data_IF_128015855670
#
_entry.id   IF_128015855670
#
_cell.length_a   1.000
_cell.length_b   1.000
_cell.length_c   1.000
_cell.angle_alpha   90.00
_cell.angle_beta   90.00
_cell.angle_gamma   90.00
#
_symmetry.space_group_name_H-M   'P 1'
#
loop_
_entity.id
_entity.type
_entity.pdbx_description
1 polymer ?
#
# COMPACT_ATOMS: atom_id res chain seq x y z
N UNK A 1 -6.46 -24.13 -7.65
CA UNK A 1 -5.35 -23.27 -7.50
C UNK A 1 -5.37 -23.37 -5.98
N UNK A 2 -3.92 -23.10 -5.95
CA UNK A 2 -3.45 -23.05 -4.35
C UNK A 2 -3.29 -21.41 -3.63
N UNK A 3 -4.35 -21.63 -2.55
CA UNK A 3 -3.96 -20.32 -1.77
C UNK A 3 -3.58 -20.40 -0.37
N UNK A 4 -2.31 -19.74 -0.15
CA UNK A 4 -1.75 -19.73 1.39
C UNK A 4 -1.82 -18.36 1.84
N UNK A 5 -2.79 -19.02 3.32
CA UNK A 5 -3.17 -18.23 3.88
C UNK A 5 -2.58 -17.96 4.93
N UNK A 6 -1.76 -16.47 5.01
CA UNK A 6 -0.45 -16.76 6.24
C UNK A 6 -1.79 -16.31 7.30
N UNK A 7 -0.91 -16.98 9.34
CA UNK A 7 -2.03 -17.14 9.91
C UNK A 7 -2.34 -15.31 10.54
N UNK A 8 -3.20 -15.36 11.76
CA UNK A 8 -3.17 -14.41 12.01
C UNK A 8 -2.26 -13.73 13.05
N UNK A 9 -1.81 -12.73 13.05
CA UNK A 9 -0.90 -12.05 13.74
C UNK A 9 -1.23 -12.60 15.86
N UNK A 10 0.22 -13.37 15.83
CA UNK A 10 -0.83 -13.76 17.65
C UNK A 10 0.55 -12.47 18.13
N UNK A 11 -0.43 -11.99 19.61
CA UNK A 11 0.30 -11.27 20.27
C UNK A 11 1.48 -12.06 20.96
N UNK A 12 1.89 -11.60 22.15
CA UNK A 12 2.96 -12.26 22.73
C UNK A 12 2.39 -13.13 23.69
N UNK A 13 2.82 -14.20 23.76
CA UNK A 13 2.84 -15.42 24.73
C UNK A 13 2.15 -15.02 25.91
N UNK A 14 0.73 -15.33 26.15
CA UNK A 14 -0.44 -15.03 27.32
C UNK A 14 0.30 -15.79 28.51
N UNK A 15 0.64 -17.09 28.66
CA UNK A 15 0.94 -17.89 29.86
C UNK A 15 2.03 -19.05 29.28
N UNK A 16 2.31 -19.79 29.60
CA UNK A 16 3.08 -21.20 29.23
C UNK A 16 2.82 -22.20 30.28
N UNK A 17 2.53 -23.59 29.68
CA UNK A 17 2.44 -24.83 30.48
C UNK A 17 3.76 -25.10 31.52
N UNK A 18 2.88 -25.35 32.83
CA UNK A 18 3.93 -25.47 34.17
C UNK A 18 4.35 -27.10 34.37
N UNK A 19 3.30 -27.95 33.55
CA UNK A 19 3.78 -29.29 33.66
C UNK A 19 3.47 -29.92 31.84
N UNK A 20 3.87 -31.09 31.86
CA UNK A 20 4.08 -31.74 30.35
C UNK A 20 2.39 -31.95 30.09
N UNK A 21 1.74 -31.97 28.97
CA UNK A 21 -0.02 -32.34 28.53
C UNK A 21 0.41 -33.46 27.74
N UNK A 22 -0.09 -34.83 28.20
CA UNK A 22 -0.29 -35.59 27.05
C UNK A 22 -1.23 -35.34 25.84
N UNK A 23 -1.54 -36.31 24.92
CA UNK A 23 -2.10 -36.12 23.97
C UNK A 23 -3.77 -36.53 24.64
N UNK A 24 -4.76 -36.46 24.08
CA UNK A 24 -6.50 -36.67 25.02
C UNK A 24 -6.14 -36.40 26.14
N UNK A 25 -5.35 -35.73 26.80
CA UNK A 25 -5.50 -34.74 27.88
C UNK A 25 -6.84 -33.95 27.71
N UNK A 26 -7.82 -33.47 28.66
CA UNK A 26 -8.58 -32.59 28.61
C UNK A 26 -7.98 -31.48 29.25
N UNK A 27 -7.37 -31.24 30.02
CA UNK A 27 -6.93 -29.90 30.90
C UNK A 27 -5.59 -29.95 31.02
N UNK A 28 -4.52 -28.37 30.87
CA UNK A 28 -3.70 -28.16 31.60
C UNK A 28 -3.41 -27.32 32.30
N UNK A 29 -2.11 -27.88 32.99
CA UNK A 29 -1.60 -26.66 33.84
C UNK A 29 -0.88 -25.90 33.50
N UNK A 30 -1.53 -24.17 33.96
CA UNK A 30 -0.49 -23.12 33.09
C UNK A 30 -0.32 -22.15 34.30
N UNK A 31 1.55 -21.86 34.02
CA UNK A 31 1.86 -21.00 35.52
C UNK A 31 0.49 -19.50 35.84
N UNK A 32 0.05 -18.94 34.88
CA UNK A 32 -1.35 -18.08 35.16
C UNK A 32 -2.65 -18.43 33.96
N UNK A 33 -3.68 -18.29 34.69
CA UNK A 33 -5.00 -18.51 33.55
C UNK A 33 -5.37 -16.46 33.55
N UNK A 34 -5.00 -15.75 33.57
CA UNK A 34 -5.77 -14.71 34.25
C UNK A 34 -5.66 -14.64 32.69
N UNK A 35 -6.91 -13.48 32.29
CA UNK A 35 -7.17 -13.24 30.91
C UNK A 35 -7.71 -13.96 29.94
N UNK A 36 -7.90 -15.71 30.55
CA UNK A 36 -8.03 -16.35 30.11
C UNK A 36 -9.60 -17.10 30.83
N UNK A 37 -10.62 -17.56 29.43
CA UNK A 37 -12.20 -17.68 29.61
C UNK A 37 -12.53 -18.74 29.04
N UNK A 38 -13.32 -19.42 29.38
CA UNK A 38 -14.42 -19.95 29.22
C UNK A 38 -14.38 -19.92 27.29
N UNK A 39 -14.82 -20.55 26.55
CA UNK A 39 -14.67 -19.95 25.13
C UNK A 39 -13.52 -19.50 24.29
N UNK A 40 -12.83 -19.02 25.08
CA UNK A 40 -11.74 -18.60 24.24
C UNK A 40 -10.79 -19.54 23.32
N UNK A 41 -9.86 -19.19 22.50
CA UNK A 41 -9.42 -20.26 21.60
C UNK A 41 -7.53 -19.65 22.40
N UNK A 42 -6.91 -20.46 22.05
CA UNK A 42 -5.19 -20.41 23.10
C UNK A 42 -4.43 -21.59 21.93
N UNK A 43 -3.33 -21.32 21.30
CA UNK A 43 -2.87 -21.88 20.47
C UNK A 43 -1.53 -22.24 21.22
N UNK A 44 -1.30 -23.74 21.36
CA UNK A 44 -0.23 -24.15 22.17
C UNK A 44 1.28 -24.50 21.41
N UNK A 45 2.12 -23.51 21.46
CA UNK A 45 3.28 -23.94 20.60
C UNK A 45 3.58 -22.63 20.13
N UNK A 46 4.34 -22.28 18.76
CA UNK A 46 4.28 -20.95 17.78
C UNK A 46 3.62 -21.56 16.65
N UNK A 47 3.12 -20.44 15.88
CA UNK A 47 2.23 -20.82 14.86
C UNK A 47 4.04 -21.07 14.01
N UNK A 48 3.39 -22.02 13.04
CA UNK A 48 4.78 -22.74 11.90
C UNK A 48 5.61 -23.63 12.62
N UNK A 49 5.55 -23.94 13.61
CA UNK A 49 6.07 -25.04 14.43
C UNK A 49 5.59 -26.04 14.55
N UNK A 50 6.21 -27.60 14.12
CA UNK A 50 5.31 -28.82 14.21
C UNK A 50 4.63 -29.02 15.32
N UNK A 51 3.45 -29.53 15.46
CA UNK A 51 3.20 -30.22 16.46
C UNK A 51 2.63 -28.61 17.49
N UNK A 52 1.91 -27.80 16.83
CA UNK A 52 1.46 -27.01 17.70
C UNK A 52 0.00 -26.83 17.17
N UNK A 53 -0.88 -26.50 18.01
CA UNK A 53 -2.01 -26.71 18.11
C UNK A 53 -3.12 -25.66 18.61
N UNK A 54 -4.52 -25.46 18.33
CA UNK A 54 -5.36 -24.60 18.47
C UNK A 54 -5.88 -25.65 19.11
N UNK A 55 -6.50 -24.64 20.58
CA UNK A 55 -7.29 -25.74 21.80
C UNK A 55 -8.69 -24.79 22.52
N UNK A 56 -9.94 -25.23 22.53
CA UNK A 56 -10.61 -24.30 22.74
C UNK A 56 -10.95 -24.26 24.65
N UNK A 57 -10.87 -23.53 24.95
CA UNK A 57 -10.98 -23.33 26.58
C UNK A 57 -12.57 -23.78 26.87
N UNK A 58 -13.05 -24.93 27.71
CA UNK A 58 -14.18 -24.96 28.00
C UNK A 58 -14.27 -24.54 29.44
N UNK A 59 -13.37 -24.02 30.31
CA UNK A 59 -13.55 -23.81 31.43
C UNK A 59 -12.25 -23.52 32.16
N UNK A 60 -12.12 -22.45 33.43
CA UNK A 60 -10.91 -22.91 33.87
C UNK A 60 -11.44 -23.19 35.72
N UNK A 61 -10.04 -23.50 36.35
CA UNK A 61 -10.07 -23.23 37.56
C UNK A 61 -8.81 -23.49 38.76
N UNK A 62 -9.22 -22.63 39.30
CA UNK A 62 -8.02 -22.15 40.13
C UNK A 62 -7.57 -20.97 39.19
N UNK A 63 -6.10 -20.56 39.46
CA UNK A 63 -5.48 -19.67 38.80
C UNK A 63 -4.31 -20.08 37.61
N UNK A 64 -4.44 -22.10 37.63
CA UNK A 64 -3.59 -22.41 37.14
C UNK A 64 -3.73 -23.23 36.34
N UNK A 65 -5.52 -23.64 35.93
CA UNK A 65 -5.77 -24.82 35.22
C UNK A 65 -6.76 -24.12 33.98
N UNK A 66 -6.08 -24.85 32.97
CA UNK A 66 -7.21 -24.30 32.10
C UNK A 66 -8.21 -26.26 31.03
N UNK A 67 -9.31 -26.19 31.36
CA UNK A 67 -10.14 -27.41 30.70
C UNK A 67 -10.15 -27.09 29.34
N UNK A 68 -10.71 -28.31 28.47
CA UNK A 68 -11.05 -27.95 27.08
C UNK A 68 -11.40 -29.45 26.75
N UNK A 69 -12.17 -29.67 25.52
CA UNK A 69 -13.03 -30.89 25.00
C UNK A 69 -12.46 -31.37 23.96
N UNK A 70 -12.17 -32.44 23.25
CA UNK A 70 -12.09 -33.53 22.56
C UNK A 70 -10.33 -33.66 22.70
N UNK A 71 -9.84 -32.89 23.93
CA UNK A 71 -8.20 -33.28 24.52
C UNK A 71 -7.17 -32.80 23.54
N UNK A 72 -6.29 -32.80 23.77
CA UNK A 72 -4.68 -32.45 23.28
C UNK A 72 -4.70 -33.11 21.87
N UNK A 73 -4.51 -32.87 20.31
CA UNK A 73 -4.03 -33.62 19.32
C UNK A 73 -2.70 -34.16 19.94
N UNK A 74 -1.65 -33.54 20.24
CA UNK A 74 -0.01 -33.54 20.36
C UNK A 74 0.16 -33.33 21.95
N UNK A 75 1.41 -34.47 22.15
CA UNK A 75 1.79 -34.24 23.78
C UNK A 75 2.79 -33.10 23.86
N UNK A 76 2.79 -31.96 24.73
CA UNK A 76 3.20 -30.49 24.66
C UNK A 76 4.21 -30.92 26.01
N UNK A 77 5.42 -30.24 25.96
CA UNK A 77 6.26 -30.31 26.98
C UNK A 77 6.30 -28.73 28.13
N UNK A 78 6.00 -29.34 29.68
CA UNK A 78 6.51 -28.10 30.07
C UNK A 78 6.92 -26.89 29.51
N UNK A 79 6.91 -25.56 29.73
CA UNK A 79 7.21 -24.13 29.43
C UNK A 79 6.95 -24.27 27.99
N UNK A 80 6.13 -25.31 27.15
CA UNK A 80 5.52 -24.86 26.14
C UNK A 80 4.72 -23.45 26.24
N UNK A 81 4.55 -22.05 25.18
CA UNK A 81 4.12 -21.39 25.26
C UNK A 81 2.63 -21.41 24.98
N UNK A 82 1.90 -20.30 25.28
CA UNK A 82 0.28 -20.62 25.34
C UNK A 82 -0.58 -19.49 25.25
N UNK A 83 -1.18 -18.74 23.94
CA UNK A 83 -1.06 -18.20 23.51
C UNK A 83 -2.36 -17.65 22.58
N UNK A 84 -3.02 -16.32 23.29
CA UNK A 84 -4.30 -16.25 23.11
C UNK A 84 -5.16 -16.01 21.20
N UNK A 85 -5.71 -16.70 21.09
CA UNK A 85 -5.46 -16.67 19.56
C UNK A 85 -7.51 -15.72 18.84
N UNK A 86 -7.60 -15.03 18.61
CA UNK A 86 -8.83 -14.59 18.29
C UNK A 86 -9.65 -15.17 17.29
N UNK A 87 -9.42 -15.68 16.19
CA UNK A 87 -9.56 -16.96 15.31
C UNK A 87 -9.07 -17.74 15.17
N UNK A 88 -10.17 -19.10 14.75
CA UNK A 88 -9.62 -20.12 14.81
C UNK A 88 -10.06 -20.58 13.56
N UNK A 89 -10.77 -19.89 12.75
CA UNK A 89 -10.95 -20.55 11.09
C UNK A 89 -10.62 -19.10 10.18
N UNK A 90 -10.29 -19.49 9.10
CA UNK A 90 -10.74 -18.44 7.89
C UNK A 90 -11.69 -18.81 6.79
N UNK A 91 -12.10 -17.65 6.50
CA UNK A 91 -13.38 -18.00 5.31
C UNK A 91 -12.69 -17.17 4.00
N UNK A 92 -12.86 -17.67 3.05
CA UNK A 92 -12.21 -18.17 1.34
C UNK A 92 -13.41 -17.20 0.70
N UNK A 93 -13.13 -16.14 0.11
CA UNK A 93 -13.93 -15.29 -0.45
C UNK A 93 -13.11 -15.15 -2.25
N UNK A 94 -14.05 -15.51 -3.14
CA UNK A 94 -13.58 -15.40 -4.86
C UNK A 94 -15.02 -14.65 -5.37
N UNK A 95 -14.08 -13.77 -6.68
CA UNK A 95 -14.89 -12.59 -7.40
C UNK A 95 -13.67 -13.11 -8.64
N UNK A 96 -15.11 -12.70 -9.89
CA UNK A 96 -13.99 -11.97 -11.39
C UNK A 96 -13.60 -11.52 -11.16
N UNK A 97 -13.29 -9.78 -10.63
CA UNK A 97 -12.94 -8.77 -10.78
C UNK A 97 -12.63 -8.43 -9.63
N UNK A 98 -11.58 -7.49 -9.47
CA UNK A 98 -10.28 -7.01 -8.49
C UNK A 98 -11.31 -6.53 -7.33
N UNK A 99 -12.08 -5.84 -7.67
CA UNK A 99 -13.05 -4.61 -7.19
C UNK A 99 -14.42 -5.01 -7.09
N UNK A 100 -14.74 -6.13 -7.55
CA UNK A 100 -16.12 -7.09 -7.63
C UNK A 100 -16.85 -7.21 -6.45
N UNK A 101 -18.08 -8.20 -6.33
CA UNK A 101 -19.07 -8.71 -5.30
C UNK A 101 -18.21 -9.75 -5.53
N UNK A 102 -17.18 -10.38 -3.88
CA UNK A 102 -17.16 -11.07 -3.42
C UNK A 102 -18.04 -12.03 -2.71
N UNK A 103 -18.12 -13.71 -3.46
CA UNK A 103 -18.86 -14.59 -2.81
C UNK A 103 -17.98 -15.46 -1.46
N UNK A 104 -18.18 -16.03 -1.16
CA UNK A 104 -18.28 -17.16 0.09
C UNK A 104 -18.01 -18.34 -0.99
N UNK A 105 -16.42 -18.88 -0.86
CA UNK A 105 -16.19 -20.34 -1.11
C UNK A 105 -16.19 -21.45 0.02
N UNK A 106 -15.78 -21.28 1.15
CA UNK A 106 -14.90 -22.04 1.90
C UNK A 106 -15.15 -21.37 3.39
N UNK A 107 -14.75 -22.23 4.03
CA UNK A 107 -14.19 -21.99 5.83
C UNK A 107 -13.67 -23.06 6.18
N UNK A 108 -12.02 -22.92 6.54
CA UNK A 108 -11.28 -23.69 6.32
C UNK A 108 -11.06 -23.19 8.28
N UNK A 109 -10.49 -24.72 8.74
CA UNK A 109 -9.30 -24.12 10.28
C UNK A 109 -8.10 -23.97 10.22
N UNK A 110 -7.50 -23.18 11.02
CA UNK A 110 -6.17 -22.93 10.65
C UNK A 110 -5.45 -23.73 11.17
N UNK A 111 -4.44 -24.60 10.44
CA UNK A 111 -3.34 -25.13 10.19
C UNK A 111 -2.32 -24.77 10.99
N UNK A 112 -2.45 -24.47 12.20
CA UNK A 112 -1.24 -23.46 12.59
C UNK A 112 0.08 -24.33 13.25
N UNK A 113 0.26 -26.00 13.00
CA UNK A 113 1.45 -26.63 13.18
C UNK A 113 2.06 -26.41 11.69
N UNK A 114 2.15 -25.85 10.54
CA UNK A 114 1.92 -24.92 9.09
C UNK A 114 2.35 -24.16 8.77
N UNK A 115 3.15 -23.29 8.17
CA UNK A 115 3.52 -22.09 8.09
C UNK A 115 2.33 -20.93 7.63
N UNK A 116 1.34 -21.81 6.44
CA UNK A 116 -0.07 -21.10 6.27
C UNK A 116 -0.74 -21.79 6.03
N UNK A 117 -2.30 -21.86 6.52
CA UNK A 117 -3.57 -22.15 5.90
C UNK A 117 -3.56 -22.51 4.02
N UNK A 118 -3.26 -23.73 4.25
CA UNK A 118 -3.33 -24.04 2.57
C UNK A 118 -4.88 -24.36 2.30
N UNK A 119 -5.45 -23.81 0.94
CA UNK A 119 -6.62 -24.03 0.48
C UNK A 119 -6.30 -24.22 -1.38
N UNK A 120 -6.89 -25.30 -1.95
CA UNK A 120 -6.93 -25.71 -3.32
C UNK A 120 -8.30 -25.42 -3.58
N UNK A 121 -8.72 -24.12 -4.49
CA UNK A 121 -9.64 -23.95 -5.36
C UNK A 121 -9.42 -24.63 -6.93
N UNK A 122 -9.61 -26.05 -6.96
CA UNK A 122 -9.73 -26.71 -7.97
C UNK A 122 -10.47 -25.91 -9.34
N UNK A 123 -11.57 -25.32 -9.11
CA UNK A 123 -12.12 -24.32 -9.84
C UNK A 123 -11.70 -22.94 -10.32
N UNK A 124 -11.00 -22.82 -9.53
CA UNK A 124 -10.52 -21.01 -9.95
C UNK A 124 -9.16 -20.99 -10.70
N UNK A 125 -8.98 -19.90 -11.22
CA UNK A 125 -8.37 -19.88 -12.36
C UNK A 125 -7.54 -18.61 -12.23
N UNK A 126 -6.33 -18.58 -13.20
CA UNK A 126 -5.44 -17.29 -12.96
C UNK A 126 -5.97 -16.06 -13.22
N UNK A 127 -7.66 -15.51 -13.59
CA UNK A 127 -8.24 -14.39 -13.85
C UNK A 127 -9.18 -13.86 -12.20
N UNK A 128 -9.24 -15.32 -11.24
CA UNK A 128 -9.93 -15.38 -10.45
C UNK A 128 -9.07 -14.72 -9.45
N UNK A 129 -10.48 -13.47 -8.75
CA UNK A 129 -9.50 -12.95 -7.48
C UNK A 129 -10.25 -13.21 -6.08
N UNK A 130 -9.21 -13.24 -4.46
CA UNK A 130 -9.72 -14.05 -3.53
C UNK A 130 -9.25 -13.38 -2.55
N UNK A 131 -10.15 -13.37 -1.54
CA UNK A 131 -10.07 -12.42 -0.30
C UNK A 131 -10.57 -13.10 0.98
N UNK A 132 -9.29 -13.14 2.31
CA UNK A 132 -10.35 -13.79 3.33
C UNK A 132 -10.54 -13.04 4.06
N UNK A 133 -11.20 -13.80 5.57
CA UNK A 133 -11.48 -13.28 6.43
C UNK A 133 -11.66 -14.38 7.54
N UNK A 134 -10.51 -13.76 8.79
CA UNK A 134 -10.42 -14.91 9.94
C UNK A 134 -11.78 -14.68 10.42
N UNK A 135 -12.04 -16.05 11.28
CA UNK A 135 -13.43 -16.04 11.70
C UNK A 135 -13.49 -16.68 13.30
N UNK A 136 -14.22 -16.78 14.34
CA UNK A 136 -14.33 -17.01 15.43
C UNK A 136 -14.94 -18.26 15.43
N UNK A 137 -15.27 -19.08 15.21
CA UNK A 137 -16.96 -20.35 14.94
C UNK A 137 -17.51 -20.11 16.20
N UNK A 138 -17.22 -19.57 17.58
CA UNK A 138 -17.80 -19.52 18.82
C UNK A 138 -18.92 -18.54 18.79
N UNK A 139 -18.19 -17.01 18.41
CA UNK A 139 -18.52 -15.94 18.94
C UNK A 139 -19.31 -15.40 17.62
N UNK A 140 -18.85 -15.81 16.37
CA UNK A 140 -19.24 -15.37 14.78
C UNK A 140 -19.13 -14.38 14.36
N UNK A 141 -17.50 -13.38 15.17
CA UNK A 141 -17.04 -12.54 14.78
C UNK A 141 -15.70 -13.01 13.31
N UNK A 142 -16.27 -11.97 12.31
CA UNK A 142 -15.13 -11.74 11.26
C UNK A 142 -14.03 -10.79 11.67
N UNK A 143 -12.91 -10.55 11.15
CA UNK A 143 -12.09 -9.80 10.72
C UNK A 143 -12.60 -9.19 9.56
N UNK A 144 -11.54 -7.80 8.95
CA UNK A 144 -12.15 -7.06 7.50
C UNK A 144 -11.54 -8.05 7.20
N UNK A 145 -11.94 -7.76 5.16
CA UNK A 145 -11.56 -8.41 4.35
C UNK A 145 -9.81 -8.20 4.11
N UNK A 146 -8.99 -9.41 4.09
CA UNK A 146 -7.66 -9.00 2.96
C UNK A 146 -7.14 -8.37 2.04
N UNK A 147 -6.40 -7.67 1.48
CA UNK A 147 -6.13 -7.59 0.12
C UNK A 147 -6.70 -8.50 -0.76
N UNK A 148 -6.89 -8.37 -1.67
CA UNK A 148 -7.89 -8.90 -2.89
C UNK A 148 -6.01 -9.75 -3.69
N UNK A 149 -5.76 -10.90 -3.85
CA UNK A 149 -4.83 -11.56 -4.64
C UNK A 149 -5.30 -12.33 -5.52
N UNK A 150 -4.78 -12.03 -6.66
CA UNK A 150 -5.07 -12.48 -8.00
C UNK A 150 -4.64 -14.21 -8.01
N UNK A 151 -5.24 -14.61 -8.94
CA UNK A 151 -4.96 -16.72 -8.66
C UNK A 151 -3.59 -16.61 -9.20
N UNK A 152 -2.98 -15.80 -9.38
CA UNK A 152 -1.71 -15.41 -10.23
C UNK A 152 -0.44 -15.16 -9.12
N UNK A 153 -1.35 -15.12 -8.10
CA UNK A 153 0.18 -14.55 -6.91
C UNK A 153 0.15 -13.36 -7.07
N UNK A 154 0.97 -12.50 -6.32
CA UNK A 154 1.76 -11.32 -6.13
C UNK A 154 2.51 -11.20 -7.16
N UNK A 155 2.21 -9.84 -7.89
CA UNK A 155 3.51 -9.51 -8.81
C UNK A 155 4.95 -9.06 -8.22
N UNK A 156 5.84 -9.20 -8.86
CA UNK A 156 6.91 -8.83 -8.48
C UNK A 156 7.15 -7.41 -8.05
N UNK A 157 6.53 -6.56 -8.53
CA UNK A 157 6.33 -4.42 -8.25
C UNK A 157 5.71 -5.20 -6.75
N UNK A 158 4.30 -5.66 -6.26
CA UNK A 158 3.78 -5.58 -5.31
C UNK A 158 4.60 -5.28 -4.28
N UNK A 159 3.78 -4.52 -2.89
CA UNK A 159 4.57 -4.53 -1.71
C UNK A 159 4.63 -5.34 -0.83
N UNK A 160 3.95 -6.94 -1.02
CA UNK A 160 4.30 -8.22 -0.88
C UNK A 160 5.49 -8.41 -1.04
N UNK A 161 5.74 -8.94 -2.11
CA UNK A 161 7.13 -9.61 -2.85
C UNK A 161 8.45 -8.55 -2.25
N UNK A 162 8.10 -7.07 -2.49
CA UNK A 162 9.17 -6.42 -1.57
C UNK A 162 9.69 -6.35 -0.78
N UNK A 163 8.69 -6.70 0.56
CA UNK A 163 8.50 -6.74 1.98
C UNK A 163 9.38 -8.19 1.90
N UNK A 164 8.96 -9.04 1.28
CA UNK A 164 9.61 -10.16 1.46
C UNK A 164 10.91 -10.65 1.36
N UNK A 165 11.64 -10.10 -0.15
CA UNK A 165 12.67 -9.79 -0.49
C UNK A 165 13.58 -8.47 -0.21
N UNK A 166 13.20 -7.67 0.66
CA UNK A 166 14.04 -6.96 2.05
C UNK A 166 14.22 -7.43 3.18
N UNK A 167 13.27 -8.59 3.52
CA UNK A 167 13.59 -9.42 4.65
C UNK A 167 14.70 -10.58 4.46
N UNK A 168 14.15 -11.34 3.93
CA UNK A 168 15.77 -12.47 2.55
C UNK A 168 16.63 -12.04 2.99
N UNK A 169 17.02 -11.01 1.63
CA UNK A 169 17.90 -9.62 1.65
C UNK A 169 18.99 -9.29 3.14
N UNK A 170 18.40 -8.99 4.08
CA UNK A 170 18.59 -8.74 5.41
C UNK A 170 18.85 -9.54 6.24
N UNK A 171 18.00 -10.87 6.02
CA UNK A 171 18.48 -12.46 6.56
C UNK A 171 17.66 -12.37 7.81
N UNK A 172 16.19 -11.75 7.85
CA UNK A 172 15.62 -12.02 8.48
C UNK A 172 14.04 -12.63 8.10
N UNK A 173 13.66 -13.59 7.31
CA UNK A 173 13.12 -14.11 6.54
C UNK A 173 11.46 -13.76 7.55
N UNK A 174 11.68 -14.20 8.74
CA UNK A 174 10.37 -14.48 9.44
C UNK A 174 9.85 -13.02 10.16
N UNK A 175 11.11 -11.85 10.10
CA UNK A 175 10.82 -11.05 10.30
C UNK A 175 10.53 -10.65 11.90
N UNK A 176 11.48 -11.21 12.24
CA UNK A 176 11.78 -11.76 13.78
C UNK A 176 12.74 -10.25 14.58
N UNK A 177 13.43 -9.85 13.39
CA UNK A 177 14.00 -8.84 14.19
C UNK A 177 13.82 -7.35 13.74
N UNK A 178 12.89 -6.94 12.47
CA UNK A 178 12.37 -6.24 11.50
C UNK A 178 11.09 -6.29 11.41
N UNK A 179 10.01 -5.81 11.78
CA UNK A 179 8.72 -6.25 11.50
C UNK A 179 8.56 -5.66 9.88
N UNK A 180 7.34 -6.78 9.36
CA UNK A 180 6.93 -6.25 8.35
C UNK A 180 6.02 -4.74 7.95
N UNK A 181 5.90 -4.11 8.81
CA UNK A 181 4.99 -2.99 9.13
C UNK A 181 6.11 -1.99 8.38
N UNK A 182 7.67 -2.46 9.58
CA UNK A 182 8.59 -1.24 9.66
C UNK A 182 9.42 -0.89 7.88
N UNK A 183 9.67 -2.21 7.52
CA UNK A 183 9.91 -2.35 6.16
C UNK A 183 9.15 -1.63 4.99
N UNK A 184 7.49 -1.73 5.44
CA UNK A 184 6.75 -1.61 4.16
C UNK A 184 6.55 0.26 4.75
N UNK A 185 7.05 0.64 5.63
CA UNK A 185 6.79 2.37 5.85
C UNK A 185 8.46 3.06 5.24
N UNK A 186 9.56 2.01 4.79
CA UNK A 186 10.41 2.51 4.53
C UNK A 186 10.56 1.78 3.02
N UNK A 187 10.08 1.32 2.34
CA UNK A 187 9.46 1.08 0.93
C UNK A 187 8.67 2.36 0.54
N UNK A 188 7.45 2.65 1.37
CA UNK A 188 6.79 3.86 1.28
C UNK A 188 7.59 4.92 1.19
N UNK A 189 8.24 5.37 1.87
CA UNK A 189 9.37 6.21 2.12
C UNK A 189 10.40 6.61 0.75
N UNK A 190 10.40 5.08 0.49
CA UNK A 190 11.52 4.67 -0.74
C UNK A 190 11.08 5.66 -1.96
N UNK A 191 9.52 5.42 -2.42
CA UNK A 191 8.54 5.61 -3.43
C UNK A 191 8.61 7.08 -3.81
N UNK A 192 8.63 8.11 -2.52
CA UNK A 192 8.13 9.52 -2.11
C UNK A 192 9.96 9.92 -2.38
N UNK A 193 10.87 9.25 -2.21
CA UNK A 193 12.20 10.32 -2.33
C UNK A 193 13.08 9.41 -3.81
N UNK A 194 12.39 8.68 -4.89
CA UNK A 194 12.89 8.27 -5.85
C UNK A 194 11.73 9.13 -6.85
N UNK A 195 10.44 9.37 -6.71
CA UNK A 195 9.50 10.34 -7.26
C UNK A 195 9.90 11.77 -7.97
N UNK A 196 10.46 12.11 -6.52
CA UNK A 196 11.01 13.51 -6.41
C UNK A 196 12.37 13.44 -6.99
N UNK A 197 13.13 12.91 -7.18
CA UNK A 197 14.43 12.69 -7.78
C UNK A 197 14.10 12.75 -9.30
N UNK A 198 12.91 11.62 -9.72
CA UNK A 198 12.60 11.82 -11.10
C UNK A 198 12.36 12.85 -11.73
N UNK A 199 11.32 13.66 -10.65
CA UNK A 199 10.96 14.85 -11.04
C UNK A 199 11.84 16.09 -11.53
N UNK A 200 12.78 16.05 -10.40
CA UNK A 200 13.96 16.66 -10.19
C UNK A 200 14.56 16.41 -11.65
N UNK A 201 14.78 15.34 -12.41
CA UNK A 201 15.34 15.34 -13.76
C UNK A 201 14.63 15.63 -14.94
N UNK A 202 13.47 15.08 -14.54
CA UNK A 202 12.10 15.42 -15.56
C UNK A 202 10.48 15.85 -14.98
N UNK A 203 11.13 17.10 -15.21
CA UNK A 203 10.01 18.02 -14.89
C UNK A 203 8.42 17.82 -15.04
N UNK A 204 8.31 17.09 -16.15
CA UNK A 204 7.05 17.08 -16.67
C UNK A 204 6.65 15.65 -16.51
N UNK A 205 7.40 14.69 -15.58
CA UNK A 205 6.71 13.74 -15.23
C UNK A 205 5.88 13.64 -14.06
N UNK A 206 4.44 12.86 -13.68
CA UNK A 206 3.84 12.97 -13.03
C UNK A 206 3.09 13.86 -12.90
N UNK A 207 3.51 15.47 -13.90
CA UNK A 207 2.49 16.66 -14.02
C UNK A 207 1.43 16.03 -14.39
N UNK A 208 -0.08 16.43 -13.82
CA UNK A 208 -1.18 16.29 -13.50
C UNK A 208 -2.02 17.58 -13.35
N UNK A 209 -3.63 17.48 -14.26
CA UNK A 209 -4.28 18.65 -13.71
C UNK A 209 -5.65 18.22 -13.20
N UNK A 210 -6.13 18.95 -12.24
CA UNK A 210 -7.67 18.80 -12.10
C UNK A 210 -8.49 20.62 -12.49
N UNK A 211 -9.53 20.19 -12.37
CA UNK A 211 -10.73 21.35 -12.86
C UNK A 211 -11.31 21.95 -11.57
N UNK A 212 -11.72 22.77 -11.91
CA UNK A 212 -12.50 23.65 -10.78
C UNK A 212 -13.42 24.10 -11.11
N UNK A 213 -14.96 24.01 -11.46
CA UNK A 213 -15.80 24.72 -11.51
C UNK A 213 -16.09 26.32 -10.78
N UNK A 214 -15.83 27.42 -11.37
CA UNK A 214 -16.17 28.63 -10.66
C UNK A 214 -17.03 29.12 -10.05
N UNK A 215 -17.55 29.34 -9.09
CA UNK A 215 -19.24 30.12 -8.72
C UNK A 215 -18.81 31.61 -8.81
N UNK A 216 -19.94 31.99 -9.54
CA UNK A 216 -20.46 33.60 -9.39
C UNK A 216 -20.46 34.07 -8.10
N UNK A 217 -19.38 35.28 -7.54
CA UNK A 217 -19.34 35.61 -6.53
C UNK A 217 -18.21 34.74 -5.20
N UNK A 218 -18.08 34.04 -5.65
CA UNK A 218 -16.95 33.17 -4.70
C UNK A 218 -15.63 32.88 -5.25
N UNK A 219 -14.47 33.86 -4.51
CA UNK A 219 -13.20 34.30 -5.02
C UNK A 219 -12.12 32.78 -4.36
N UNK A 220 -12.76 32.45 -3.72
CA UNK A 220 -11.78 31.32 -2.74
C UNK A 220 -12.49 29.87 -3.13
N UNK A 221 -11.12 28.77 -3.21
CA UNK A 221 -11.30 27.68 -4.01
C UNK A 221 -9.93 26.75 -3.25
N UNK A 222 -10.36 25.01 -3.00
CA UNK A 222 -9.31 24.56 -2.40
C UNK A 222 -8.90 24.08 -2.88
N UNK A 223 -7.22 23.79 -2.60
CA UNK A 223 -6.41 22.84 -3.29
C UNK A 223 -6.74 22.03 -3.91
N UNK A 224 -5.97 20.96 -4.44
CA UNK A 224 -5.99 19.16 -3.95
C UNK A 224 -5.47 18.55 -3.26
N UNK A 225 -6.24 17.98 -2.27
CA UNK A 225 -5.57 17.54 -0.99
C UNK A 225 -4.26 16.88 -0.92
N UNK A 226 -4.21 16.36 -2.12
CA UNK A 226 -3.07 15.47 -2.01
C UNK A 226 -1.85 15.33 -3.74
N UNK A 227 -0.96 16.39 -3.27
CA UNK A 227 -0.36 16.61 -4.35
C UNK A 227 1.02 16.96 -3.75
N UNK A 228 2.38 16.99 -4.60
CA UNK A 228 3.97 17.81 -4.14
C UNK A 228 3.88 19.32 -4.25
N UNK A 229 3.78 19.64 -5.75
CA UNK A 229 3.94 21.09 -5.47
C UNK A 229 3.42 21.48 -6.76
N UNK A 230 2.34 22.61 -6.71
CA UNK A 230 1.35 23.58 -8.13
C UNK A 230 2.51 23.47 -8.82
N UNK A 231 2.10 23.87 -9.90
CA UNK A 231 3.07 24.19 -11.19
C UNK A 231 2.53 25.49 -11.82
N UNK A 232 1.30 25.32 -12.20
CA UNK A 232 0.24 27.00 -12.71
C UNK A 232 -1.10 26.67 -12.41
N UNK A 233 -1.71 27.54 -12.59
CA UNK A 233 -3.38 27.79 -12.56
C UNK A 233 -3.72 28.15 -13.74
N UNK A 234 -4.47 28.24 -14.18
CA UNK A 234 -4.95 28.61 -16.17
C UNK A 234 -6.06 28.82 -15.77
N UNK A 235 -6.98 29.72 -16.24
CA UNK A 235 -8.68 30.33 -15.71
C UNK A 235 -9.21 30.35 -17.08
N UNK A 236 -10.06 29.74 -17.35
CA UNK A 236 -11.23 29.65 -18.54
C UNK A 236 -12.90 30.60 -17.80
N UNK A 237 -12.89 31.76 -18.42
CA UNK A 237 -14.28 32.10 -17.52
C UNK A 237 -15.65 31.79 -18.53
N UNK A 238 -15.51 31.10 -19.44
CA UNK A 238 -16.61 30.96 -20.50
C UNK A 238 -16.64 29.11 -20.56
N UNK A 239 -16.07 28.68 -19.51
CA UNK A 239 -16.05 27.03 -19.67
C UNK A 239 -15.39 26.26 -20.56
N UNK A 240 -14.11 27.31 -21.35
CA UNK A 240 -13.78 26.68 -22.22
C UNK A 240 -12.37 25.77 -21.92
N UNK A 241 -11.85 25.42 -23.05
CA UNK A 241 -10.87 23.99 -22.99
C UNK A 241 -9.55 24.55 -22.47
N UNK A 242 -8.69 23.95 -21.80
CA UNK A 242 -7.44 24.34 -21.03
C UNK A 242 -6.69 25.30 -22.25
N UNK A 243 -6.80 25.09 -23.65
CA UNK A 243 -6.25 25.93 -24.69
C UNK A 243 -6.52 27.11 -24.73
N UNK A 244 -7.78 27.88 -24.00
CA UNK A 244 -7.92 28.63 -24.29
C UNK A 244 -7.91 30.01 -22.63
N UNK A 245 -7.51 29.24 -21.88
CA UNK A 245 -7.50 29.68 -20.78
C UNK A 245 -6.45 30.50 -20.30
N UNK A 246 -6.80 31.49 -19.18
CA UNK A 246 -5.93 32.50 -18.83
C UNK A 246 -4.72 32.02 -17.80
N UNK A 247 -3.26 32.21 -18.03
CA UNK A 247 -2.25 32.01 -17.18
C UNK A 247 -2.42 32.85 -16.12
N UNK A 248 -2.69 31.85 -14.73
CA UNK A 248 -2.57 32.90 -13.70
C UNK A 248 -0.89 33.32 -13.33
N UNK A 249 -0.90 34.57 -12.84
CA UNK A 249 0.47 34.80 -12.04
C UNK A 249 0.00 34.72 -10.52
N UNK A 250 0.88 33.61 -10.26
CA UNK A 250 1.01 33.71 -8.68
C UNK A 250 2.01 34.07 -8.03
N UNK A 251 1.04 34.76 -6.62
CA UNK A 251 1.42 35.50 -5.34
C UNK A 251 1.87 34.63 -4.28
N UNK A 252 2.62 34.83 -3.51
CA UNK A 252 3.22 34.31 -2.19
C UNK A 252 1.94 34.79 -1.02
N UNK A 253 1.78 35.81 -1.28
CA UNK A 253 0.39 36.27 0.01
C UNK A 253 -0.31 37.17 -0.80
N UNK A 254 -1.43 36.99 -0.33
CA UNK A 254 -2.94 37.87 -0.40
C UNK A 254 -2.18 39.54 -0.16
N UNK A 255 -1.37 39.63 0.74
CA UNK A 255 -1.11 41.05 1.22
C UNK A 255 -0.09 41.74 -0.31
N UNK A 256 0.57 40.74 -1.02
CA UNK A 256 1.64 41.39 -2.49
C UNK A 256 0.21 41.29 -3.18
N UNK A 257 -0.93 41.35 -3.54
CA UNK A 257 -2.03 41.69 -4.08
C UNK A 257 -2.01 42.90 -4.02
N UNK A 258 -1.50 43.80 -4.82
CA UNK A 258 -2.24 45.53 -4.70
C UNK A 258 -3.70 45.77 -4.55
N UNK A 259 -4.17 46.31 -3.38
CA UNK A 259 -5.48 46.31 -2.92
C UNK A 259 -6.14 47.57 -3.46
N UNK A 260 -5.47 48.39 -4.55
CA UNK A 260 -6.57 49.84 -5.26
C UNK A 260 -5.93 49.32 -6.95
N UNK A 261 -5.39 48.12 -7.33
CA UNK A 261 -5.21 47.78 -8.54
C UNK A 261 -6.54 46.75 -9.20
N UNK A 262 -6.99 47.53 -10.30
CA UNK A 262 -8.39 46.89 -11.20
C UNK A 262 -7.37 45.74 -11.67
N UNK A 263 -8.03 44.24 -11.43
CA UNK A 263 -8.05 42.86 -12.09
C UNK A 263 -8.83 42.62 -13.20
N UNK A 264 -8.24 42.25 -14.34
CA UNK A 264 -8.90 41.65 -15.36
C UNK A 264 -8.87 40.27 -15.70
N UNK A 265 -9.95 39.74 -16.12
CA UNK A 265 -10.42 38.36 -16.54
C UNK A 265 -8.93 37.74 -17.81
N UNK A 266 -8.37 38.40 -18.90
CA UNK A 266 -7.73 38.30 -19.35
C UNK A 266 -6.00 38.29 -18.79
N UNK A 267 -5.71 38.70 -17.52
CA UNK A 267 -4.73 38.77 -16.72
C UNK A 267 -5.18 38.46 -14.82
N UNK A 268 -5.56 37.18 -14.73
CA UNK A 268 -5.93 36.31 -13.73
C UNK A 268 -4.79 36.34 -12.89
N UNK A 269 -5.06 36.63 -11.29
CA UNK A 269 -4.62 36.30 -10.29
C UNK A 269 -4.50 35.64 -9.06
N UNK A 270 -3.70 35.13 -8.89
CA UNK A 270 -4.07 33.89 -7.69
C UNK A 270 -2.77 34.05 -6.68
N UNK A 271 -3.22 34.35 -5.47
CA UNK A 271 -2.98 34.04 -4.53
C UNK A 271 -2.92 32.68 -3.44
N UNK A 272 -2.15 32.21 -2.42
CA UNK A 272 -2.53 31.40 -1.30
C UNK A 272 -3.07 31.81 -0.25
N UNK A 273 -3.65 31.06 0.09
CA UNK A 273 -4.21 31.06 1.76
C UNK A 273 -4.71 29.94 2.56
N UNK A 274 -3.53 29.01 2.94
CA UNK A 274 -3.27 27.95 3.61
C UNK A 274 -3.60 26.81 2.37
N UNK A 275 -4.79 26.07 2.43
CA UNK A 275 -5.21 25.11 1.60
C UNK A 275 -6.30 25.80 0.56
N UNK A 276 -6.51 27.12 0.22
CA UNK A 276 -7.25 27.54 -0.44
C UNK A 276 -6.07 28.85 -1.19
N UNK A 277 -7.01 28.98 -2.54
CA UNK A 277 -6.39 29.78 -3.74
C UNK A 277 -7.31 31.01 -3.57
N UNK A 278 -7.04 31.79 -4.08
CA UNK A 278 -7.85 33.33 -3.92
C UNK A 278 -7.57 33.32 -5.65
N UNK A 279 -8.76 33.68 -5.98
CA UNK A 279 -8.69 34.32 -7.76
C UNK A 279 -9.48 35.74 -7.66
N UNK A 280 -8.19 36.72 -8.40
CA UNK A 280 -9.05 37.93 -9.33
C UNK A 280 -8.73 38.27 -10.16
N UNK A 281 -9.74 38.60 -11.33
CA UNK A 281 -10.59 39.32 -10.44
C UNK A 281 -11.68 38.21 -10.04
N UNK A 282 -12.18 38.36 -8.95
CA UNK A 282 -13.26 37.79 -8.76
C UNK A 282 -14.42 37.12 -9.96
N UNK A 283 -14.59 35.93 -9.78
CA UNK A 283 -15.61 35.28 -10.85
C UNK A 283 -16.84 35.89 -10.62
N UNK A 284 -17.30 36.26 -12.08
CA UNK A 284 -18.66 36.99 -12.22
C UNK A 284 -19.62 36.41 -12.82
N UNK A 285 -19.62 35.81 -13.31
CA UNK A 285 -20.40 34.28 -14.10
C UNK A 285 -20.14 32.88 -13.67
N UNK A 286 -21.20 32.07 -13.99
CA UNK A 286 -21.36 31.10 -12.95
C UNK A 286 -20.58 29.73 -13.61
N UNK A 287 -19.80 29.82 -15.11
CA UNK A 287 -19.49 28.91 -16.44
C UNK A 287 -17.88 28.94 -15.83
N UNK A 288 -17.14 29.52 -15.34
CA UNK A 288 -15.47 29.33 -15.10
C UNK A 288 -15.03 28.08 -15.26
N UNK A 289 -14.34 27.69 -15.51
CA UNK A 289 -13.65 26.38 -14.73
C UNK A 289 -12.08 27.14 -14.87
N UNK A 290 -11.12 26.68 -13.49
CA UNK A 290 -9.89 26.60 -13.37
C UNK A 290 -9.31 25.24 -13.38
N UNK A 291 -7.81 25.11 -14.05
CA UNK A 291 -7.35 24.44 -14.43
C UNK A 291 -5.91 24.05 -13.38
N UNK A 292 -6.00 23.97 -12.54
CA UNK A 292 -5.01 23.36 -11.84
C UNK A 292 -4.04 22.10 -11.54
N UNK A 293 -2.60 22.30 -12.06
CA UNK A 293 -1.75 21.73 -12.82
C UNK A 293 -0.65 21.36 -11.69
N UNK A 294 -0.26 20.61 -11.65
CA UNK A 294 0.17 20.12 -10.19
C UNK A 294 1.29 18.73 -10.25
N UNK A 295 2.42 18.30 -9.60
CA UNK A 295 2.99 16.98 -9.55
C UNK A 295 1.69 16.14 -8.67
N UNK A 296 1.64 15.26 -9.07
CA UNK A 296 0.87 14.59 -8.46
C UNK A 296 1.68 13.65 -7.06
N UNK A 297 1.06 12.74 -6.13
CA UNK A 297 1.94 12.45 -5.15
C UNK A 297 1.52 10.85 -5.65
N UNK A 298 2.80 10.04 -5.42
CA UNK A 298 2.57 8.84 -5.94
C UNK A 298 1.73 8.36 -4.62
N UNK A 299 0.95 6.72 -5.42
CA UNK A 299 -0.35 6.31 -4.74
C UNK A 299 0.56 5.80 -3.23
N UNK A 300 -0.03 5.74 -2.23
CA UNK A 300 0.42 5.16 -1.30
C UNK A 300 0.35 3.23 -1.27
N UNK A 301 1.25 2.78 -0.88
CA UNK A 301 1.06 1.27 -1.02
C UNK A 301 1.00 0.99 0.25
N UNK A 302 -0.55 0.76 0.43
CA UNK A 302 -1.16 0.16 1.37
C UNK A 302 -1.18 -1.01 2.07
N UNK A 303 -1.80 -1.82 0.63
CA UNK A 303 -2.37 -3.13 0.30
C UNK A 303 -0.66 -4.03 0.25
N UNK A 304 -1.08 -5.02 0.52
CA UNK A 304 -0.37 -5.89 0.00
C UNK A 304 -0.16 -5.96 -2.00
N UNK A 305 -0.91 -6.08 -2.62
CA UNK A 305 -1.18 -5.91 -3.97
C UNK A 305 -0.66 -4.75 -5.16
N UNK A 306 -0.75 -3.55 -3.89
CA UNK A 306 -0.50 -2.14 -4.48
C UNK A 306 1.29 -2.33 -4.70
N UNK A 307 1.05 -1.66 -5.92
CA UNK A 307 2.17 -1.69 -6.92
C UNK A 307 3.12 -0.67 -6.72
N UNK A 308 4.18 0.17 -6.48
CA UNK A 308 4.47 1.50 -6.57
C UNK A 308 4.54 2.53 -7.12
N UNK A 309 3.97 2.21 -8.38
CA UNK A 309 3.48 3.31 -9.59
C UNK A 309 4.30 3.77 -10.17
N UNK A 310 5.91 3.37 -10.15
CA UNK A 310 6.96 4.03 -10.83
C UNK A 310 7.14 3.27 -11.97
N UNK A 311 8.23 3.56 -13.09
CA UNK A 311 8.31 3.05 -14.37
C UNK A 311 9.34 1.86 -13.94
N UNK A 312 9.20 0.99 -15.03
CA UNK A 312 10.04 -0.37 -14.83
C UNK A 312 11.34 -0.09 -14.23
N UNK A 313 11.95 -1.16 -13.18
CA UNK A 313 13.32 -1.10 -13.02
C UNK A 313 13.50 -0.22 -11.80
N UNK A 314 12.24 0.30 -11.33
CA UNK A 314 12.08 1.14 -10.28
C UNK A 314 12.49 0.38 -8.39
N UNK A 315 11.78 -1.05 -8.63
CA UNK A 315 11.89 -2.09 -7.94
C UNK A 315 13.71 -2.17 -7.02
N UNK A 316 14.33 -2.05 -7.78
CA UNK A 316 15.97 -2.43 -7.28
C UNK A 316 16.15 -1.11 -6.60
N UNK A 317 15.95 -0.10 -6.84
CA UNK A 317 16.59 1.16 -5.75
C UNK A 317 15.46 1.18 -4.60
N UNK A 318 14.52 0.70 -4.77
CA UNK A 318 13.17 0.58 -3.32
C UNK A 318 14.06 -0.17 -2.25
N UNK A 319 14.12 -1.38 -3.11
CA UNK A 319 14.82 -2.58 -2.09
C UNK A 319 15.95 -2.19 -1.46
N UNK A 320 16.86 -1.87 -2.24
CA UNK A 320 18.06 -1.10 -2.07
C UNK A 320 18.10 -0.11 -1.02
N UNK A 321 17.14 0.94 -0.75
CA UNK A 321 16.82 2.26 -0.03
C UNK A 321 15.89 1.77 1.21
N UNK A 322 14.84 0.41 1.15
CA UNK A 322 14.44 0.11 2.37
C UNK A 322 15.62 -1.19 3.37
N UNK A 323 16.44 -1.47 2.58
CA UNK A 323 17.69 -2.42 3.52
C UNK A 323 18.75 -1.62 3.93
N UNK A 324 18.66 -0.55 3.31
CA UNK A 324 19.70 0.50 4.50
C UNK A 324 19.53 1.44 5.21
N UNK A 325 17.79 1.33 5.19
CA UNK A 325 16.99 1.95 6.63
C UNK A 325 16.94 0.78 7.59
N UNK A 326 16.40 -0.66 6.92
CA UNK A 326 17.08 -1.71 8.17
C UNK A 326 18.23 -1.84 8.71
N UNK A 327 19.53 -1.61 7.93
CA UNK A 327 20.64 -1.91 8.93
C UNK A 327 21.17 -0.77 9.37
N UNK A 328 20.68 0.53 8.92
CA UNK A 328 21.08 1.79 9.77
C UNK A 328 21.24 1.62 11.41
N UNK A 329 20.57 0.69 12.13
CA UNK A 329 20.51 0.58 13.43
C UNK A 329 21.42 -0.58 13.99
N UNK A 330 21.26 -1.15 13.34
CA UNK A 330 22.29 -2.21 13.58
C UNK A 330 23.35 -2.80 13.12
N UNK A 331 24.21 -1.98 11.70
CA UNK A 331 25.57 -2.02 11.24
C UNK A 331 25.93 -0.89 10.45
N UNK A 332 26.47 0.31 11.18
CA UNK A 332 26.76 1.64 10.33
C UNK A 332 27.58 1.09 9.39
N UNK A 333 28.46 0.20 8.85
CA UNK A 333 29.34 -0.14 7.48
C UNK A 333 28.67 -0.82 6.40
N UNK A 334 28.09 -1.89 7.03
CA UNK A 334 27.06 -2.42 5.97
C UNK A 334 26.00 -1.02 5.61
N UNK A 335 25.28 -0.34 6.73
CA UNK A 335 24.44 0.50 5.87
C UNK A 335 25.24 1.62 5.22
N UNK A 336 26.28 1.63 5.17
CA UNK A 336 26.98 2.65 4.23
C UNK A 336 27.08 2.19 2.95
N UNK A 337 27.38 0.89 3.00
CA UNK A 337 27.98 0.02 1.65
C UNK A 337 26.42 -0.24 0.81
N UNK A 338 25.38 -0.40 1.67
CA UNK A 338 24.19 -0.30 0.80
C UNK A 338 23.81 0.58 0.55
N UNK A 339 23.88 1.74 1.26
CA UNK A 339 23.63 3.61 0.68
C UNK A 339 23.91 3.81 -0.42
N UNK A 340 25.41 3.54 -0.62
CA UNK A 340 26.64 3.47 -1.96
C UNK A 340 25.68 2.82 -3.02
N UNK A 341 25.19 1.71 -3.25
CA UNK A 341 24.64 0.74 -4.23
C UNK A 341 22.96 1.26 -4.34
N UNK A 342 22.08 1.54 -3.46
CA UNK A 342 21.26 2.55 -3.47
C UNK A 342 21.14 3.41 -4.56
N UNK A 343 22.12 4.35 -4.46
CA UNK A 343 22.61 5.73 -5.09
C UNK A 343 23.37 5.83 -6.35
N UNK A 344 23.65 4.55 -6.61
CA UNK A 344 24.27 4.08 -8.00
C UNK A 344 23.02 3.57 -8.38
N UNK A 345 21.62 2.30 -7.81
CA UNK A 345 20.71 1.68 -8.71
C UNK A 345 20.38 3.27 -9.17
N UNK A 346 19.96 4.49 -8.47
CA UNK A 346 18.98 5.70 -8.48
C UNK A 346 19.55 6.57 -10.00
N UNK A 347 20.69 6.21 -10.08
CA UNK A 347 21.05 7.58 -10.78
C UNK A 347 21.54 6.32 -12.31
N UNK A 348 21.74 5.24 -12.48
CA UNK A 348 21.10 4.04 -13.48
C UNK A 348 19.85 3.93 -13.90
N UNK A 349 18.92 3.90 -12.71
CA UNK A 349 17.76 4.07 -13.07
C UNK A 349 17.24 5.19 -13.51
N UNK A 350 17.80 6.44 -13.29
CA UNK A 350 17.21 7.77 -14.11
C UNK A 350 17.51 8.07 -15.13
N UNK A 351 18.94 7.69 -15.56
CA UNK A 351 19.54 7.47 -16.56
C UNK A 351 18.66 6.96 -17.74
N UNK A 352 18.48 5.53 -17.33
CA UNK A 352 17.81 4.62 -18.62
C UNK A 352 16.25 4.43 -18.43
N UNK A 353 15.27 5.61 -17.59
CA UNK A 353 14.10 6.58 -17.90
C UNK A 353 14.19 7.54 -19.17
N UNK A 354 15.45 8.07 -18.60
CA UNK A 354 15.64 9.46 -19.81
C UNK A 354 16.46 9.20 -21.09
N UNK A 355 16.81 8.04 -21.42
CA UNK A 355 17.22 6.91 -22.72
C UNK A 355 15.78 7.09 -23.01
N UNK A 356 14.74 6.09 -22.38
CA UNK A 356 13.96 5.78 -23.05
C UNK A 356 12.63 7.11 -23.65
N UNK A 357 13.02 8.08 -23.06
CA UNK A 357 12.09 8.95 -23.31
C UNK A 357 12.59 10.12 -24.52
N UNK A 358 14.35 9.94 -24.98
CA UNK A 358 15.01 10.75 -26.04
C UNK A 358 14.55 9.89 -27.10
N UNK A 359 14.40 8.33 -27.26
CA UNK A 359 13.43 7.32 -28.05
C UNK A 359 12.32 7.78 -29.19
N UNK A 360 11.46 8.68 -27.73
CA UNK A 360 10.13 8.96 -28.69
C UNK A 360 10.14 10.16 -29.47
N UNK A 361 11.14 10.87 -28.87
CA UNK A 361 11.49 12.41 -29.60
C UNK A 361 12.12 12.40 -31.12
N UNK A 362 12.19 10.97 -31.68
CA UNK A 362 13.14 10.86 -32.60
C UNK A 362 12.05 10.62 -33.95
N UNK A 363 11.97 11.80 -34.96
CA UNK A 363 11.47 11.60 -36.03
C UNK A 363 10.10 11.81 -36.17
N UNK A 364 9.54 13.14 -35.88
CA UNK A 364 8.60 13.10 -37.18
C UNK A 364 8.95 12.45 -38.50
N UNK A 365 8.69 11.31 -38.93
CA UNK A 365 8.75 10.55 -40.08
C UNK A 365 7.55 11.76 -40.89
N UNK A 366 7.85 12.56 -41.69
CA UNK A 366 7.79 13.22 -42.72
C UNK A 366 7.11 12.39 -43.51
N UNK A 367 5.95 11.13 -43.53
CA UNK A 367 5.01 10.70 -44.32
C UNK A 367 4.71 11.88 -45.40
N UNK A 368 5.37 11.90 -46.73
CA UNK A 368 5.78 12.57 -47.77
C UNK A 368 4.62 12.03 -48.59
N UNK A 369 3.32 12.13 -48.09
CA UNK A 369 2.63 11.77 -49.43
C UNK A 369 2.54 11.98 -51.01
N UNK A 370 3.35 11.48 -51.81
CA UNK A 370 3.63 11.71 -53.11
C UNK A 370 2.15 12.09 -53.94
N UNK A 371 1.42 13.20 -53.93
CA UNK A 371 0.72 13.35 -54.98
C UNK A 371 0.73 14.87 -54.78
N UNK A 372 1.00 14.90 -56.05
CA UNK A 372 0.78 16.84 -56.48
C UNK A 372 1.38 17.86 -56.85
N UNK A 373 2.86 17.83 -57.87
CA UNK A 373 2.84 18.98 -58.13
C UNK A 373 1.70 19.56 -59.39
N UNK A 374 0.89 20.73 -59.00
CA UNK A 374 0.13 21.72 -59.91
C UNK A 374 0.74 23.04 -59.94
N UNK A 375 2.08 22.82 -60.99
CA UNK A 375 2.72 24.50 -61.60
C UNK A 375 1.62 25.02 -62.12
N UNK A 376 1.10 26.14 -61.44
CA UNK A 376 0.60 27.19 -61.59
C UNK A 376 1.64 28.28 -62.67
N UNK A 377 0.99 28.69 -64.12
CA UNK A 377 1.64 29.33 -64.52
C UNK A 377 0.92 29.38 -66.35
N UNK A 378 0.30 31.01 -65.62
CA UNK A 378 -0.73 31.37 -66.72
C UNK A 378 -1.45 30.58 -68.14
#
# INVERSE_FOLDING_TARGET
MLIEIEHPDLGPAKTRLSADVSSSDTSATVENNNDLSTDDYVVFGKPGEELSEIVKITGTSGNTTINFTGGCKFDHSARTPVTYIKYNQVRIYSASEKDGTYSSLSTEDLDIDEEYTGYDDTTGTSSTWYKVKYYNSTTTTLSDYSSAVQGTGYTSDSLYSMINEVLEEFGDPDADEISRDRVRNYLRAGVRKLTMELIKNYPDYRKQYTTQSLTSGTPTYNVPTRFLALNRIDISWDNSNSDDAYKCKIFADEGDQYPNTTYYETDPRVSFRGDQYVIKPEPDNSSGTAFLWYWDYPSEMTNASDTHGLPYGARDPLVAYALYRCWRPKDRDKSMDVREMYLVEVANWIEFIGQSRQTVESESVKVTYGHEMYVYEN
#
